data_IF_612386957885
#
_entry.id   IF_612386957885
#
_cell.length_a   1.000
_cell.length_b   1.000
_cell.length_c   1.000
_cell.angle_alpha   90.00
_cell.angle_beta   90.00
_cell.angle_gamma   90.00
#
_symmetry.space_group_name_H-M   'P 1'
#
loop_
_entity.id
_entity.type
_entity.pdbx_description
1 polymer ?
#
# COMPACT_ATOMS: atom_id res chain seq x y z
N UNK A 1 -39.28 -20.05 -5.71
CA UNK A 1 -39.14 -19.90 -7.10
C UNK A 1 -37.57 -18.95 -7.25
N UNK A 2 -37.28 -18.65 -8.48
CA UNK A 2 -36.18 -18.08 -9.13
C UNK A 2 -35.76 -17.01 -8.06
N UNK A 3 -34.32 -17.03 -7.62
CA UNK A 3 -34.01 -16.11 -7.12
C UNK A 3 -33.20 -15.19 -7.58
N UNK A 4 -33.00 -13.82 -7.55
CA UNK A 4 -31.97 -13.40 -8.96
C UNK A 4 -30.39 -13.51 -8.27
N UNK A 5 -29.54 -13.54 -8.88
CA UNK A 5 -27.83 -13.21 -8.56
C UNK A 5 -27.69 -12.07 -9.56
N UNK A 6 -26.47 -11.33 -8.68
CA UNK A 6 -26.07 -10.17 -9.50
C UNK A 6 -24.42 -10.89 -9.24
N UNK A 7 -23.90 -9.34 -9.62
CA UNK A 7 -22.34 -9.61 -9.67
C UNK A 7 -21.94 -7.69 -8.92
N UNK A 8 -21.09 -7.84 -7.68
CA UNK A 8 -20.89 -6.51 -7.39
C UNK A 8 -19.79 -6.36 -8.13
N UNK A 9 -19.40 -5.15 -8.46
CA UNK A 9 -17.84 -4.54 -8.41
C UNK A 9 -17.52 -3.57 -8.22
N UNK A 10 -16.24 -3.41 -6.96
CA UNK A 10 -15.50 -2.35 -6.22
C UNK A 10 -14.25 -2.10 -6.92
N UNK A 11 -14.16 -0.85 -7.43
CA UNK A 11 -12.80 -0.31 -8.08
C UNK A 11 -11.91 -0.32 -6.49
N UNK A 12 -10.84 -1.43 -6.45
CA UNK A 12 -10.25 -1.51 -5.41
C UNK A 12 -9.20 -0.11 -5.72
N UNK A 13 -8.90 0.36 -6.88
CA UNK A 13 -8.19 1.70 -7.23
C UNK A 13 -8.59 2.72 -7.09
N UNK A 14 -9.92 3.05 -6.77
CA UNK A 14 -10.20 4.23 -6.53
C UNK A 14 -10.55 5.42 -7.58
N UNK A 15 -11.06 4.96 -8.98
CA UNK A 15 -10.55 5.63 -9.89
C UNK A 15 -9.22 5.62 -10.40
N UNK A 16 -7.92 5.08 -9.73
CA UNK A 16 -6.80 5.41 -10.35
C UNK A 16 -6.43 4.90 -11.85
N UNK A 17 -7.08 3.73 -11.49
CA UNK A 17 -6.87 2.80 -12.37
C UNK A 17 -7.39 3.33 -14.28
N UNK A 18 -8.49 3.81 -14.30
CA UNK A 18 -9.33 5.02 -15.29
C UNK A 18 -8.36 6.07 -15.54
N UNK A 19 -7.48 6.45 -14.76
CA UNK A 19 -7.02 7.37 -14.54
C UNK A 19 -5.28 7.19 -15.59
N UNK A 20 -5.06 6.20 -15.22
CA UNK A 20 -3.60 5.82 -15.36
C UNK A 20 -3.09 4.79 -16.21
N UNK A 21 -4.11 4.07 -16.32
CA UNK A 21 -4.11 2.64 -17.57
C UNK A 21 -3.17 2.74 -18.59
N UNK A 22 -3.68 3.96 -19.01
CA UNK A 22 -3.34 4.07 -20.44
C UNK A 22 -2.06 4.65 -20.69
N UNK A 23 -1.63 5.50 -19.49
CA UNK A 23 -0.17 5.61 -19.60
C UNK A 23 0.69 4.44 -19.13
N UNK A 24 0.48 3.85 -18.08
CA UNK A 24 1.23 2.92 -17.50
C UNK A 24 1.47 1.55 -18.19
N UNK A 25 0.15 1.52 -18.60
CA UNK A 25 0.23 0.19 -19.49
C UNK A 25 -0.24 -0.40 -20.72
N UNK A 26 0.06 1.07 -21.26
CA UNK A 26 -0.96 1.42 -22.82
C UNK A 26 -2.03 1.26 -22.99
N UNK A 27 -2.98 0.74 -22.12
CA UNK A 27 -4.28 0.37 -22.04
C UNK A 27 -4.99 0.41 -21.06
N UNK A 28 -6.65 1.27 -21.53
CA UNK A 28 -7.54 1.99 -20.79
C UNK A 28 -8.44 0.86 -19.85
N UNK A 29 -8.02 1.25 -18.38
CA UNK A 29 -8.78 -0.01 -17.69
C UNK A 29 -9.83 0.99 -16.89
N UNK A 30 -11.07 0.38 -16.59
CA UNK A 30 -12.16 1.26 -15.89
C UNK A 30 -12.02 1.08 -14.70
N UNK A 31 -11.53 -0.09 -14.02
CA UNK A 31 -10.93 0.26 -12.66
C UNK A 31 -10.23 -1.55 -12.25
N UNK A 32 -9.89 -1.12 -10.92
CA UNK A 32 -9.05 -2.70 -10.52
C UNK A 32 -10.09 -3.61 -9.93
N UNK A 33 -11.10 -4.74 -9.99
CA UNK A 33 -11.70 -5.15 -9.87
C UNK A 33 -11.39 -6.28 -8.82
N UNK A 34 -12.17 -5.60 -7.67
CA UNK A 34 -12.64 -6.70 -6.58
C UNK A 34 -13.81 -7.03 -6.90
N UNK A 35 -14.86 -8.42 -6.71
CA UNK A 35 -15.87 -8.45 -6.73
C UNK A 35 -16.79 -9.75 -6.05
N UNK A 36 -18.08 -9.71 -5.75
CA UNK A 36 -18.45 -10.60 -5.00
C UNK A 36 -20.29 -10.81 -5.91
N UNK A 37 -20.66 -12.40 -5.19
CA UNK A 37 -21.74 -12.93 -5.97
C UNK A 37 -22.87 -12.12 -4.66
N UNK A 38 -23.81 -11.93 -4.71
CA UNK A 38 -25.07 -11.35 -3.97
C UNK A 38 -26.79 -12.55 -4.57
N UNK A 39 -26.95 -13.22 -3.54
CA UNK A 39 -27.45 -13.81 -3.80
C UNK A 39 -28.99 -14.02 -2.75
N UNK A 40 -29.63 -14.54 -2.60
CA UNK A 40 -30.52 -14.93 -1.13
C UNK A 40 -30.43 -14.12 -0.42
N UNK A 41 -30.44 -12.68 -0.91
CA UNK A 41 -30.31 -11.15 0.39
C UNK A 41 -28.91 -11.32 1.06
N UNK A 42 -27.73 -12.39 0.79
CA UNK A 42 -26.59 -12.44 1.36
C UNK A 42 -25.65 -11.86 0.15
N UNK A 43 -24.60 -11.47 0.45
CA UNK A 43 -23.11 -11.00 -0.18
C UNK A 43 -22.16 -12.04 -0.09
N UNK A 44 -21.19 -12.51 -0.69
CA UNK A 44 -20.13 -13.36 -1.24
C UNK A 44 -19.10 -13.64 -1.75
N UNK A 45 -17.87 -13.39 -1.12
CA UNK A 45 -16.68 -13.17 -1.66
C UNK A 45 -15.66 -13.85 -0.83
N UNK A 46 -14.35 -14.03 -1.65
CA UNK A 46 -12.89 -14.59 -1.04
C UNK A 46 -12.06 -13.93 -0.48
N UNK A 47 -11.67 -13.72 0.73
CA UNK A 47 -10.55 -12.92 0.96
C UNK A 47 -9.39 -13.65 1.44
N UNK A 48 -8.51 -13.22 1.84
CA UNK A 48 -6.78 -13.60 2.44
C UNK A 48 -6.89 -13.72 3.44
N UNK A 49 -5.92 -15.20 4.47
CA UNK A 49 -6.84 -15.17 5.45
C UNK A 49 -8.13 -15.51 6.33
N UNK A 50 -9.25 -15.26 5.47
CA UNK A 50 -10.23 -15.50 5.99
C UNK A 50 -10.77 -17.04 5.65
N UNK A 51 -10.65 -16.88 4.05
CA UNK A 51 -12.11 -17.61 3.39
C UNK A 51 -12.87 -17.28 2.43
N UNK A 52 -14.18 -17.96 2.22
CA UNK A 52 -15.13 -17.59 1.87
C UNK A 52 -15.76 -16.63 2.45
N UNK A 53 -15.98 -15.48 2.43
CA UNK A 53 -16.60 -14.35 3.28
C UNK A 53 -18.30 -14.51 2.78
N UNK A 54 -19.25 -14.53 4.08
CA UNK A 54 -20.90 -14.42 3.99
C UNK A 54 -21.30 -12.69 4.55
N UNK A 55 -21.47 -12.04 3.98
CA UNK A 55 -21.98 -10.77 4.75
C UNK A 55 -23.85 -10.90 4.38
N UNK A 56 -23.92 -10.62 5.94
CA UNK A 56 -25.61 -10.77 5.93
C UNK A 56 -26.20 -9.28 5.50
N UNK A 57 -25.58 -8.20 5.01
CA UNK A 57 -26.05 -6.88 4.38
C UNK A 57 -25.14 -6.65 3.03
N UNK A 58 -25.69 -7.04 2.38
CA UNK A 58 -24.85 -6.46 0.67
C UNK A 58 -24.37 -5.01 0.93
N UNK A 59 -23.41 -4.86 0.16
CA UNK A 59 -22.57 -3.68 0.15
C UNK A 59 -22.21 -2.92 1.31
N UNK A 60 -21.99 -3.70 2.83
CA UNK A 60 -21.45 -3.18 4.19
C UNK A 60 -20.56 -3.99 4.24
N UNK A 61 -19.07 -4.21 3.12
CA UNK A 61 -17.74 -5.06 3.30
C UNK A 61 -17.41 -3.37 3.59
N UNK A 62 -15.96 -4.07 3.67
CA UNK A 62 -14.81 -3.21 3.79
C UNK A 62 -14.34 -2.02 2.84
N UNK A 63 -15.03 -2.93 1.84
CA UNK A 63 -14.64 -2.04 0.30
C UNK A 63 -15.72 -1.11 0.10
N UNK A 64 -16.63 -0.57 0.86
CA UNK A 64 -17.11 0.54 0.44
C UNK A 64 -18.55 0.09 -0.25
N UNK A 65 -18.73 1.29 -0.99
CA UNK A 65 -19.94 1.13 -2.25
C UNK A 65 -19.22 0.44 -3.40
N UNK A 66 -20.59 -0.83 -4.07
CA UNK A 66 -20.20 -1.46 -4.97
C UNK A 66 -19.94 -0.22 -6.18
N UNK A 67 -18.66 -0.12 -7.13
CA UNK A 67 -18.88 0.82 -8.30
C UNK A 67 -19.84 0.28 -9.75
N UNK A 68 -20.40 -1.27 -9.75
CA UNK A 68 -21.39 -1.37 -10.41
C UNK A 68 -22.13 -2.78 -9.77
N UNK A 69 -23.45 -2.82 -9.57
CA UNK A 69 -24.30 -3.82 -9.72
C UNK A 69 -24.56 -4.25 -11.30
N UNK A 70 -24.51 -5.79 -11.41
CA UNK A 70 -25.20 -6.78 -12.28
C UNK A 70 -25.95 -7.66 -12.48
N UNK A 71 -27.06 -7.36 -12.52
CA UNK A 71 -27.85 -8.93 -12.21
C UNK A 71 -27.40 -9.70 -13.59
N UNK A 72 -26.64 -11.32 -12.92
CA UNK A 72 -26.38 -12.12 -13.83
C UNK A 72 -27.82 -12.86 -14.42
N UNK A 73 -28.22 -13.26 -13.95
CA UNK A 73 -29.31 -13.90 -14.20
C UNK A 73 -30.36 -14.18 -13.01
N UNK A 74 -31.23 -15.45 -13.39
CA UNK A 74 -32.10 -15.99 -11.61
C UNK A 74 -31.58 -17.33 -11.82
N UNK A 75 -31.53 -17.49 -10.36
CA UNK A 75 -30.98 -19.32 -9.99
C UNK A 75 -32.41 -19.93 -9.59
N UNK A 76 -32.48 -20.99 -9.66
CA UNK A 76 -33.67 -22.22 -9.34
C UNK A 76 -33.48 -22.94 -8.14
N UNK A 77 -31.56 -22.86 -7.83
CA UNK A 77 -30.70 -23.82 -6.95
C UNK A 77 -31.49 -23.50 -5.60
N UNK A 78 -31.35 -24.02 -4.66
CA UNK A 78 -32.04 -23.24 -2.76
C UNK A 78 -30.84 -22.87 -2.65
N UNK A 79 -30.96 -22.05 -1.94
CA UNK A 79 -29.85 -21.21 -0.63
C UNK A 79 -29.17 -22.20 0.19
N UNK A 80 -30.17 -23.55 0.70
CA UNK A 80 -29.59 -24.53 0.98
C UNK A 80 -28.25 -25.43 0.01
N UNK A 81 -28.62 -25.50 -1.33
CA UNK A 81 -27.60 -26.01 -2.05
C UNK A 81 -26.62 -25.13 -2.14
N UNK A 82 -26.37 -23.74 -2.71
CA UNK A 82 -25.48 -23.05 -1.98
C UNK A 82 -24.49 -23.02 -1.50
N UNK A 83 -25.25 -23.10 0.00
CA UNK A 83 -24.29 -22.78 1.32
C UNK A 83 -23.76 -24.16 1.36
N UNK A 84 -23.74 -25.18 1.21
CA UNK A 84 -23.34 -26.82 0.85
C UNK A 84 -22.14 -26.43 -0.12
N UNK A 85 -22.53 -25.82 -1.19
CA UNK A 85 -21.37 -25.76 -2.15
C UNK A 85 -20.02 -24.62 -1.84
N UNK A 86 -20.59 -23.83 -1.05
CA UNK A 86 -19.43 -22.85 -0.76
C UNK A 86 -18.59 -23.46 0.45
N UNK A 87 -19.52 -24.38 1.70
CA UNK A 87 -18.87 -24.99 2.30
C UNK A 87 -18.04 -26.30 1.94
N UNK A 88 -18.01 -26.65 1.01
CA UNK A 88 -17.17 -27.56 0.09
C UNK A 88 -16.17 -26.54 -0.25
N UNK A 89 -16.23 -25.70 -1.09
CA UNK A 89 -14.89 -24.74 -1.38
C UNK A 89 -14.13 -24.51 -0.29
N UNK A 90 -14.47 -24.49 0.64
CA UNK A 90 -13.79 -23.79 1.91
C UNK A 90 -13.03 -25.24 2.07
N UNK A 91 -13.16 -26.27 2.26
CA UNK A 91 -12.52 -27.04 2.75
C UNK A 91 -11.50 -27.98 1.58
N UNK A 92 -9.90 -28.15 2.72
CA UNK A 92 -8.87 -28.18 2.26
C UNK A 92 -8.69 -29.97 1.36
N UNK A 93 -8.59 -29.91 -0.02
CA UNK A 93 -8.12 -31.34 -1.03
C UNK A 93 -8.86 -31.22 -2.05
N UNK A 94 -10.22 -30.50 -2.05
CA UNK A 94 -11.27 -30.06 -3.25
C UNK A 94 -11.51 -28.25 -3.31
N UNK A 95 -11.12 -28.15 -2.20
CA UNK A 95 -11.70 -25.96 -2.16
C UNK A 95 -10.84 -25.23 -2.40
N UNK A 96 -10.47 -25.21 -3.49
CA UNK A 96 -9.79 -23.39 -3.83
C UNK A 96 -10.08 -22.12 -3.16
N UNK A 97 -10.78 -22.19 -2.21
CA UNK A 97 -11.83 -20.77 -1.53
C UNK A 97 -11.27 -21.27 0.38
N UNK A 98 -10.18 -21.82 0.43
CA UNK A 98 -9.95 -21.82 2.27
C UNK A 98 -8.74 -20.61 2.38
N UNK A 99 -9.22 -20.12 3.93
CA UNK A 99 -8.01 -18.95 4.31
C UNK A 99 -6.57 -19.06 4.01
N UNK A 100 -6.16 -20.14 3.82
CA UNK A 100 -4.83 -20.03 3.42
C UNK A 100 -4.52 -20.44 1.74
N UNK A 101 -5.63 -20.43 1.05
CA UNK A 101 -5.65 -20.62 -0.49
C UNK A 101 -5.29 -19.44 -1.45
N UNK A 102 -5.49 -18.13 -0.84
CA UNK A 102 -5.88 -17.07 -1.73
C UNK A 102 -4.52 -16.22 -1.96
N UNK A 103 -4.37 -15.88 -3.74
CA UNK A 103 -3.41 -15.97 -4.38
C UNK A 103 -3.85 -14.68 -5.55
N UNK A 104 -3.53 -13.17 -4.98
CA UNK A 104 -3.96 -12.13 -5.84
C UNK A 104 -4.21 -13.03 -7.45
N UNK A 105 -3.14 -13.55 -8.34
CA UNK A 105 -2.97 -13.93 -9.58
C UNK A 105 -3.78 -15.02 -9.88
N UNK A 106 -3.74 -15.73 -9.12
CA UNK A 106 -4.23 -17.05 -9.51
C UNK A 106 -5.13 -17.85 -8.78
N UNK A 107 -6.11 -17.08 -7.70
CA UNK A 107 -6.81 -17.51 -6.77
C UNK A 107 -7.31 -16.72 -5.95
N UNK A 108 -8.19 -15.76 -6.11
CA UNK A 108 -8.94 -14.49 -5.77
C UNK A 108 -10.49 -14.11 -5.73
N UNK A 109 -10.73 -13.31 -5.04
CA UNK A 109 -12.20 -12.85 -5.25
C UNK A 109 -12.71 -13.31 -6.67
N UNK A 110 -12.14 -13.11 -7.74
CA UNK A 110 -12.77 -12.74 -9.47
C UNK A 110 -12.57 -14.13 -9.53
N UNK A 111 -11.75 -15.04 -9.28
CA UNK A 111 -11.91 -16.90 -9.53
C UNK A 111 -13.39 -17.47 -8.50
N UNK A 112 -13.58 -17.05 -7.24
CA UNK A 112 -14.48 -17.04 -6.85
C UNK A 112 -15.94 -16.85 -7.48
N UNK A 113 -16.28 -15.66 -7.54
CA UNK A 113 -17.06 -14.89 -8.16
C UNK A 113 -17.42 -15.90 -9.71
N UNK A 114 -16.49 -15.99 -10.33
CA UNK A 114 -16.54 -16.81 -11.33
C UNK A 114 -16.98 -18.12 -11.35
N UNK A 115 -16.75 -19.08 -10.27
CA UNK A 115 -17.03 -20.27 -9.79
C UNK A 115 -18.76 -20.24 -9.17
N UNK A 116 -19.16 -19.69 -8.64
CA UNK A 116 -20.08 -19.06 -7.91
C UNK A 116 -21.42 -18.58 -8.82
N UNK A 117 -20.75 -18.13 -10.01
CA UNK A 117 -21.69 -17.69 -11.41
C UNK A 117 -21.92 -19.19 -11.76
N UNK A 118 -21.03 -19.90 -11.88
CA UNK A 118 -21.62 -21.17 -12.97
C UNK A 118 -22.22 -22.19 -12.16
N UNK A 119 -21.63 -21.83 -11.11
CA UNK A 119 -22.49 -22.86 -10.12
C UNK A 119 -24.26 -22.87 -10.14
N UNK A 120 -24.18 -21.61 -10.11
CA UNK A 120 -26.05 -20.88 -9.54
C UNK A 120 -26.51 -20.66 -11.24
N UNK A 121 -25.76 -20.42 -12.03
CA UNK A 121 -26.49 -19.93 -13.52
C UNK A 121 -25.98 -20.45 -14.80
N UNK A 122 -24.74 -21.18 -14.47
CA UNK A 122 -23.54 -22.04 -15.34
C UNK A 122 -23.30 -20.84 -16.56
N UNK A 123 -23.08 -19.86 -15.87
CA UNK A 123 -23.06 -18.66 -17.41
C UNK A 123 -21.05 -18.10 -16.21
N UNK A 124 -20.22 -18.01 -17.02
CA UNK A 124 -19.33 -16.88 -16.69
C UNK A 124 -19.97 -15.78 -15.87
N UNK A 125 -18.82 -14.59 -15.28
CA UNK A 125 -18.94 -13.75 -15.01
C UNK A 125 -18.14 -12.72 -16.48
N UNK A 126 -18.43 -11.29 -16.33
CA UNK A 126 -18.05 -10.27 -17.70
C UNK A 126 -16.48 -10.96 -17.75
N UNK A 127 -16.33 -10.45 -19.10
CA UNK A 127 -14.98 -10.85 -19.73
C UNK A 127 -13.50 -9.71 -18.93
N UNK A 128 -14.30 -8.67 -18.87
CA UNK A 128 -13.03 -7.87 -18.42
C UNK A 128 -13.07 -8.22 -16.83
N UNK A 129 -13.58 -9.09 -16.22
CA UNK A 129 -13.48 -8.91 -15.05
C UNK A 129 -11.80 -10.10 -15.11
N UNK A 130 -12.89 -11.23 -15.81
CA UNK A 130 -12.10 -12.30 -15.46
C UNK A 130 -10.40 -12.10 -16.38
N UNK A 131 -10.34 -11.06 -17.34
CA UNK A 131 -9.00 -11.10 -17.74
C UNK A 131 -8.59 -10.41 -17.63
N UNK A 132 -8.65 -9.34 -16.11
CA UNK A 132 -8.12 -8.14 -15.76
C UNK A 132 -6.58 -8.93 -15.45
N UNK A 133 -6.17 -9.82 -15.12
CA UNK A 133 -4.93 -9.89 -14.45
C UNK A 133 -4.20 -10.59 -15.28
N UNK A 134 -4.53 -11.58 -16.48
CA UNK A 134 -3.51 -11.70 -17.68
C UNK A 134 -3.92 -10.59 -18.55
N UNK A 135 -4.59 -9.83 -18.53
CA UNK A 135 -4.60 -8.40 -19.68
C UNK A 135 -3.14 -7.74 -18.87
N UNK A 136 -3.43 -7.80 -17.49
CA UNK A 136 -2.14 -7.05 -16.60
C UNK A 136 -0.76 -7.27 -16.28
N UNK A 137 -0.59 -8.57 -16.45
CA UNK A 137 0.71 -9.64 -17.04
C UNK A 137 1.09 -9.51 -18.40
N UNK A 138 0.54 -9.47 -19.31
CA UNK A 138 0.89 -9.40 -20.76
C UNK A 138 1.43 -8.18 -20.74
N UNK A 139 1.31 -6.85 -20.34
CA UNK A 139 1.83 -5.79 -19.99
C UNK A 139 3.32 -5.43 -19.65
N UNK A 140 4.13 -4.59 -20.10
CA UNK A 140 5.65 -4.52 -19.73
C UNK A 140 6.09 -4.37 -18.28
N UNK A 141 4.68 -3.39 -17.88
CA UNK A 141 4.67 -3.11 -16.05
C UNK A 141 4.26 -4.81 -15.32
N UNK A 142 3.17 -5.05 -15.98
CA UNK A 142 2.96 -6.41 -15.10
C UNK A 142 3.74 -7.54 -15.08
N UNK A 143 4.40 -7.71 -16.19
CA UNK A 143 5.57 -8.86 -16.47
C UNK A 143 6.53 -8.25 -15.43
N UNK A 144 6.70 -7.07 -14.91
CA UNK A 144 8.09 -6.53 -14.01
C UNK A 144 7.21 -7.04 -12.50
N UNK A 145 6.39 -6.81 -12.63
CA UNK A 145 5.39 -6.35 -11.17
C UNK A 145 4.79 -8.19 -10.74
N UNK A 146 4.36 -8.90 -11.48
CA UNK A 146 3.96 -10.17 -11.24
C UNK A 146 4.47 -11.32 -10.71
N UNK A 147 6.49 -11.38 -10.23
CA UNK A 147 6.45 -11.69 -9.33
C UNK A 147 6.48 -11.59 -8.75
N UNK A 148 6.21 -9.98 -7.66
CA UNK A 148 5.70 -9.28 -6.94
C UNK A 148 4.79 -10.10 -6.04
N UNK A 149 3.97 -10.08 -6.86
CA UNK A 149 2.40 -10.43 -6.38
C UNK A 149 2.64 -11.85 -6.18
N UNK A 150 3.06 -12.62 -6.55
CA UNK A 150 2.87 -14.29 -6.60
C UNK A 150 3.84 -13.99 -5.75
N UNK A 151 4.59 -13.55 -4.57
CA UNK A 151 5.13 -13.85 -3.77
C UNK A 151 4.65 -13.18 -2.15
N UNK A 152 3.57 -12.30 -2.90
CA UNK A 152 2.75 -11.56 -1.55
C UNK A 152 1.69 -12.97 -0.48
N UNK A 153 2.51 -12.92 0.99
CA UNK A 153 1.70 -13.61 1.97
C UNK A 153 0.83 -12.75 2.74
N UNK A 154 -0.59 -12.27 2.34
CA UNK A 154 -1.19 -11.62 3.02
C UNK A 154 -1.05 -10.61 4.07
N UNK A 155 -0.50 -9.83 3.72
CA UNK A 155 -0.79 -8.75 4.82
C UNK A 155 -1.90 -7.62 5.06
N UNK A 156 -2.85 -8.60 6.04
CA UNK A 156 -3.79 -7.99 6.83
C UNK A 156 -3.88 -9.24 7.81
N UNK A 157 -3.39 -9.08 9.06
CA UNK A 157 -3.69 -9.62 10.47
C UNK A 157 -2.82 -9.37 11.51
N UNK A 158 -3.87 -8.19 12.38
CA UNK A 158 -3.68 -8.65 13.56
C UNK A 158 -3.91 -7.02 14.27
N UNK A 159 -5.28 -6.86 14.51
CA UNK A 159 -6.18 -5.68 15.56
C UNK A 159 -6.97 -6.72 16.34
N UNK A 160 -7.17 -6.84 17.19
CA UNK A 160 -8.12 -7.42 18.09
C UNK A 160 -8.54 -8.64 18.61
N UNK A 161 -8.00 -9.25 19.71
CA UNK A 161 -8.58 -10.55 20.44
C UNK A 161 -7.59 -10.13 22.32
N UNK A 162 -8.27 -10.49 22.65
CA UNK A 162 -7.87 -10.57 24.32
C UNK A 162 -8.21 -11.92 24.65
N UNK A 163 -7.45 -12.63 25.68
CA UNK A 163 -7.33 -13.37 26.41
C UNK A 163 -6.29 -13.69 27.54
N UNK A 164 -5.78 -13.24 28.42
CA UNK A 164 -6.43 -13.88 30.16
C UNK A 164 -5.52 -15.27 29.59
N UNK A 165 -3.78 -14.81 30.35
CA UNK A 165 -4.04 -15.56 31.66
C UNK A 165 -3.87 -17.11 32.16
N UNK A 166 -2.79 -17.65 32.35
CA UNK A 166 -2.21 -18.68 32.95
C UNK A 166 -1.23 -19.92 32.12
N UNK A 167 0.00 -20.21 32.18
CA UNK A 167 0.60 -20.41 33.72
C UNK A 167 1.33 -21.43 33.18
N UNK A 168 2.60 -21.53 33.95
CA UNK A 168 3.71 -22.45 34.38
C UNK A 168 4.55 -23.12 33.13
N UNK A 169 6.54 -23.27 33.44
CA UNK A 169 6.52 -24.52 32.86
C UNK A 169 7.76 -24.06 33.17
N UNK A 170 8.94 -24.03 34.07
CA UNK A 170 9.78 -23.64 34.08
C UNK A 170 11.18 -25.28 33.65
N UNK A 171 12.31 -24.75 33.34
CA UNK A 171 13.25 -25.81 32.88
C UNK A 171 14.68 -24.74 32.47
N UNK A 172 15.37 -24.96 33.33
CA UNK A 172 16.68 -24.57 33.61
C UNK A 172 17.97 -25.30 32.74
N UNK A 173 18.77 -24.75 32.25
CA UNK A 173 20.09 -25.15 32.81
C UNK A 173 21.43 -23.84 32.35
N UNK A 174 22.29 -23.50 33.44
CA UNK A 174 23.72 -23.61 33.54
C UNK A 174 24.31 -22.60 32.30
N UNK A 175 24.54 -21.47 32.58
CA UNK A 175 26.04 -21.04 33.98
C UNK A 175 27.17 -21.80 32.64
N UNK A 176 27.94 -20.37 32.74
CA UNK A 176 29.92 -20.77 32.27
C UNK A 176 29.92 -18.99 32.26
N UNK A 177 30.43 -17.83 33.47
CA UNK A 177 31.44 -17.23 32.85
C UNK A 177 32.31 -17.77 34.25
N UNK A 178 33.84 -17.23 33.87
CA UNK A 178 34.50 -16.34 34.09
C UNK A 178 34.90 -14.92 33.42
N UNK A 179 35.45 -14.20 34.72
CA UNK A 179 35.41 -12.79 35.09
C UNK A 179 37.36 -12.40 34.48
N UNK A 180 37.12 -11.09 33.59
CA UNK A 180 38.55 -10.24 34.26
C UNK A 180 38.22 -9.15 34.46
N UNK A 181 38.08 -8.09 35.37
CA UNK A 181 37.26 -6.94 35.96
C UNK A 181 39.00 -5.74 35.58
N UNK A 182 38.88 -4.92 35.15
CA UNK A 182 39.35 -3.98 35.49
C UNK A 182 39.28 -2.68 35.13
N UNK A 183 38.89 -1.62 36.29
CA UNK A 183 39.03 0.09 36.43
C UNK A 183 37.63 0.50 35.25
N UNK A 184 37.22 1.12 36.82
CA UNK A 184 36.26 2.48 36.95
C UNK A 184 37.04 3.43 35.96
N UNK A 185 35.51 3.78 34.98
CA UNK A 185 35.97 5.61 34.66
C UNK A 185 34.44 6.02 34.87
N UNK A 186 33.98 6.92 35.78
CA UNK A 186 32.84 7.36 35.63
C UNK A 186 33.17 8.62 34.32
N UNK A 187 31.60 9.38 34.47
CA UNK A 187 31.36 9.63 32.88
C UNK A 187 31.41 11.12 33.01
N UNK A 188 32.75 11.42 31.54
CA UNK A 188 33.13 12.33 31.12
C UNK A 188 32.37 12.83 29.95
N UNK A 189 31.58 13.94 29.83
CA UNK A 189 31.03 14.22 28.86
C UNK A 189 31.63 14.75 27.61
N UNK A 190 31.45 13.59 26.37
CA UNK A 190 30.93 13.65 24.99
C UNK A 190 30.64 14.85 24.29
N UNK A 191 31.84 15.62 24.26
CA UNK A 191 31.21 16.59 23.09
C UNK A 191 30.73 16.41 22.12
N UNK A 192 29.71 16.95 21.03
CA UNK A 192 28.76 16.50 20.28
C UNK A 192 29.90 16.72 19.30
N UNK A 193 29.93 14.91 18.79
CA UNK A 193 30.69 14.73 17.94
C UNK A 193 30.09 15.60 16.45
N UNK A 194 31.53 16.44 15.81
CA UNK A 194 31.18 17.52 14.87
C UNK A 194 30.76 16.49 13.45
N UNK A 195 29.71 16.85 12.99
CA UNK A 195 28.51 16.37 11.57
C UNK A 195 30.02 16.45 10.72
N UNK A 196 30.44 15.06 10.35
CA UNK A 196 31.43 14.97 9.25
C UNK A 196 31.15 14.98 8.08
N UNK A 197 29.82 14.54 7.43
CA UNK A 197 29.06 14.68 6.26
C UNK A 197 28.37 13.55 5.94
N UNK A 198 28.38 12.94 4.54
CA UNK A 198 27.78 11.96 4.14
C UNK A 198 28.66 11.03 4.02
N UNK A 199 28.91 9.94 4.74
CA UNK A 199 29.79 8.78 5.01
C UNK A 199 28.88 7.60 3.95
N UNK A 200 28.12 7.55 3.61
CA UNK A 200 27.47 6.08 3.32
C UNK A 200 27.88 6.11 2.05
N UNK A 201 28.83 5.11 0.97
CA UNK A 201 29.16 4.99 -0.11
C UNK A 201 28.29 4.49 -0.95
N UNK A 202 27.10 3.82 -0.76
CA UNK A 202 25.91 3.91 -1.76
C UNK A 202 25.68 4.26 -2.70
N UNK A 203 25.68 3.98 -3.90
CA UNK A 203 25.54 4.58 -4.96
C UNK A 203 24.38 4.73 -6.15
N UNK A 204 23.66 3.57 -5.31
CA UNK A 204 22.49 3.62 -5.84
C UNK A 204 21.29 2.86 -5.42
N UNK A 205 20.20 2.73 -5.36
CA UNK A 205 18.95 2.13 -4.45
C UNK A 205 18.84 0.92 -5.11
N UNK A 206 18.80 -0.62 -4.18
CA UNK A 206 18.53 -1.30 -4.24
C UNK A 206 17.37 -1.67 -5.38
N UNK A 207 17.24 -2.52 -6.12
CA UNK A 207 16.09 -3.20 -6.88
C UNK A 207 14.98 -2.68 -6.32
N UNK A 208 14.70 -3.23 -5.26
CA UNK A 208 13.17 -3.60 -4.03
C UNK A 208 12.92 -2.04 -3.68
N UNK A 209 13.77 -1.15 -3.58
CA UNK A 209 13.93 0.33 -2.93
C UNK A 209 13.67 1.69 -4.41
N UNK A 210 14.24 1.09 -5.53
CA UNK A 210 13.66 1.26 -6.63
C UNK A 210 12.27 1.35 -6.64
N UNK A 211 11.61 0.04 -6.85
CA UNK A 211 10.12 -0.63 -6.56
C UNK A 211 9.07 0.49 -5.77
N UNK A 212 10.12 0.90 -4.49
CA UNK A 212 9.23 1.52 -3.36
C UNK A 212 8.92 2.88 -3.77
N UNK A 213 10.46 3.38 -4.38
CA UNK A 213 10.11 4.52 -5.25
C UNK A 213 9.28 5.12 -5.96
N UNK A 214 9.14 3.92 -7.39
CA UNK A 214 8.04 4.32 -8.26
C UNK A 214 6.86 4.25 -7.24
N UNK A 215 6.59 3.39 -6.91
CA UNK A 215 5.34 2.85 -5.79
C UNK A 215 4.79 4.74 -5.35
N UNK A 216 5.54 4.84 -4.72
CA UNK A 216 6.04 6.58 -3.95
C UNK A 216 5.66 7.27 -4.68
N UNK A 217 6.48 7.72 -6.03
CA UNK A 217 6.00 8.88 -7.26
C UNK A 217 4.58 8.51 -7.43
N UNK A 218 4.00 7.21 -7.56
CA UNK A 218 2.79 7.35 -7.86
C UNK A 218 1.47 7.62 -6.90
N UNK A 219 2.03 7.33 -5.38
CA UNK A 219 1.03 7.54 -4.47
C UNK A 219 0.64 9.17 -4.59
N UNK A 220 2.15 10.25 -4.70
CA UNK A 220 1.95 11.48 -5.00
C UNK A 220 1.81 12.02 -5.83
N UNK A 221 1.66 11.44 -7.38
CA UNK A 221 1.22 11.80 -8.53
C UNK A 221 -0.67 12.01 -8.98
N UNK A 222 -1.14 10.61 -7.44
CA UNK A 222 -2.41 10.56 -7.59
C UNK A 222 -3.15 11.03 -6.15
N UNK A 223 -2.00 11.56 -5.28
CA UNK A 223 -3.37 11.78 -4.18
C UNK A 223 -4.48 12.54 -4.45
N UNK A 224 -5.04 12.52 -2.51
CA UNK A 224 -6.78 12.70 -2.97
C UNK A 224 -6.82 14.30 -2.93
N UNK A 225 -5.47 14.58 -2.86
CA UNK A 225 -5.93 16.61 -2.65
C UNK A 225 -5.64 16.84 -4.13
N UNK A 226 -5.38 15.80 -4.87
CA UNK A 226 -5.39 16.78 -6.51
C UNK A 226 -6.79 16.26 -7.12
N UNK A 227 -7.53 14.69 -6.66
CA UNK A 227 -8.82 14.89 -6.58
C UNK A 227 -9.48 15.17 -8.47
N UNK A 228 -10.75 14.72 -8.69
CA UNK A 228 -11.37 14.52 -10.25
C UNK A 228 -11.60 15.82 -10.96
N UNK A 229 -11.07 16.90 -10.45
CA UNK A 229 -11.20 18.42 -10.76
C UNK A 229 -9.94 19.32 -11.03
N UNK A 230 -8.80 18.93 -10.25
CA UNK A 230 -7.45 19.70 -9.84
C UNK A 230 -8.20 21.00 -9.30
N UNK A 231 -8.46 20.44 -7.67
CA UNK A 231 -8.57 21.31 -7.05
C UNK A 231 -7.45 22.15 -6.25
N UNK A 232 -7.58 23.45 -6.89
CA UNK A 232 -6.65 25.10 -7.15
C UNK A 232 -5.68 24.63 -6.21
N UNK A 233 -6.49 24.33 -4.55
CA UNK A 233 -5.98 24.45 -3.38
C UNK A 233 -5.42 23.12 -2.83
N UNK A 234 -5.50 21.97 -3.92
CA UNK A 234 -5.15 20.68 -3.28
C UNK A 234 -3.83 20.38 -4.05
N UNK A 235 -3.59 20.66 -5.41
CA UNK A 235 -2.75 21.13 -6.56
C UNK A 235 -1.60 21.89 -5.78
N UNK A 236 -1.75 23.41 -5.01
CA UNK A 236 -0.65 23.35 -4.48
C UNK A 236 0.00 23.28 -3.15
N UNK A 237 -1.20 22.53 -2.33
CA UNK A 237 -1.04 21.98 -0.85
C UNK A 237 0.07 20.54 -1.37
N UNK A 238 0.17 20.04 -2.74
CA UNK A 238 0.84 18.89 -3.06
C UNK A 238 2.32 19.46 -3.51
N UNK A 239 2.07 20.64 -4.11
CA UNK A 239 3.49 20.82 -4.72
C UNK A 239 3.76 21.88 -3.82
N UNK A 240 3.23 22.15 -2.90
CA UNK A 240 4.42 23.23 -1.84
C UNK A 240 4.84 22.55 -0.68
N UNK A 241 4.65 21.04 -0.70
CA UNK A 241 4.91 19.77 0.18
C UNK A 241 6.19 19.29 -0.25
N UNK A 242 5.99 18.88 -1.43
CA UNK A 242 6.99 18.37 -2.55
C UNK A 242 8.56 19.28 -2.38
N UNK A 243 8.30 20.45 -2.94
CA UNK A 243 8.73 21.59 -2.79
C UNK A 243 9.96 21.95 -1.54
N UNK A 244 9.20 21.82 -0.20
CA UNK A 244 9.75 22.22 0.82
C UNK A 244 10.84 20.74 1.02
N UNK A 245 10.18 19.64 0.68
CA UNK A 245 11.10 18.21 1.13
C UNK A 245 11.97 18.36 0.11
N UNK A 246 12.22 18.34 -1.38
CA UNK A 246 13.24 18.80 -2.34
C UNK A 246 14.24 19.76 -2.06
N UNK A 247 13.80 21.02 -1.42
CA UNK A 247 14.70 21.69 -0.38
C UNK A 247 15.43 21.77 0.74
N UNK A 248 14.67 20.67 1.23
CA UNK A 248 15.01 20.17 2.66
C UNK A 248 16.66 19.09 2.16
N UNK A 249 16.15 18.27 1.54
CA UNK A 249 17.09 17.38 0.44
C UNK A 249 18.54 18.02 0.33
N UNK A 250 17.93 18.89 -0.80
CA UNK A 250 18.99 19.79 -1.01
C UNK A 250 20.29 20.72 -0.41
N UNK A 251 19.42 21.10 0.26
CA UNK A 251 20.39 21.85 1.95
C UNK A 251 20.88 20.82 2.05
N UNK A 252 20.39 19.36 2.38
CA UNK A 252 21.92 18.80 3.02
C UNK A 252 23.14 18.36 1.77
N UNK A 253 22.80 17.96 0.97
CA UNK A 253 23.51 17.67 -0.17
C UNK A 253 24.58 19.20 -0.69
N UNK A 254 24.12 20.53 -0.19
CA UNK A 254 24.93 21.31 0.02
C UNK A 254 25.78 21.74 0.80
N UNK A 255 24.88 21.12 2.04
CA UNK A 255 25.72 21.62 3.37
C UNK A 255 25.71 20.03 4.22
N UNK A 256 26.49 19.30 3.44
CA UNK A 256 26.15 18.49 4.41
C UNK A 256 27.22 17.49 5.89
N UNK A 257 28.16 18.78 6.10
CA UNK A 257 28.67 19.25 7.23
C UNK A 257 27.90 19.93 8.32
N UNK A 258 26.44 20.70 7.69
CA UNK A 258 25.42 21.52 8.52
C UNK A 258 24.69 20.43 9.25
N UNK A 259 24.87 20.35 10.77
CA UNK A 259 24.02 19.85 11.71
C UNK A 259 22.40 20.08 11.18
N UNK A 260 21.87 21.41 11.11
CA UNK A 260 20.90 22.38 11.19
C UNK A 260 19.93 21.49 9.96
N UNK A 261 20.44 21.15 9.04
CA UNK A 261 19.98 20.22 7.97
C UNK A 261 19.50 18.86 8.06
N UNK A 262 20.14 18.18 8.34
CA UNK A 262 20.63 16.84 9.39
C UNK A 262 18.95 16.63 9.91
N UNK A 263 17.60 17.02 10.08
CA UNK A 263 16.80 16.91 11.01
C UNK A 263 15.46 17.59 10.56
N UNK A 264 14.43 16.95 10.50
CA UNK A 264 13.11 17.66 10.14
C UNK A 264 12.38 17.16 11.41
N UNK A 265 12.00 17.63 12.47
CA UNK A 265 10.65 17.87 13.72
C UNK A 265 9.22 17.70 12.87
N UNK A 266 8.94 16.63 13.21
CA UNK A 266 7.16 16.36 12.79
C UNK A 266 6.45 17.51 13.95
N UNK A 267 6.78 18.00 14.56
CA UNK A 267 5.86 18.96 15.72
C UNK A 267 5.91 20.76 15.30
N UNK A 268 7.31 20.93 14.11
CA UNK A 268 7.32 21.82 13.51
C UNK A 268 6.49 22.47 13.22
N UNK A 269 5.38 23.43 12.81
CA UNK A 269 4.86 24.60 12.34
C UNK A 269 5.07 24.27 10.85
N UNK A 270 5.77 24.55 10.34
CA UNK A 270 6.29 24.36 8.77
C UNK A 270 5.88 22.50 8.17
N UNK A 271 6.24 21.77 9.02
CA UNK A 271 5.82 20.21 9.08
C UNK A 271 4.32 19.95 9.07
N UNK A 272 3.40 20.50 9.97
CA UNK A 272 2.25 20.18 10.18
C UNK A 272 1.47 21.23 8.96
N UNK A 273 2.06 22.04 8.42
CA UNK A 273 1.57 22.37 7.67
C UNK A 273 1.97 22.47 6.23
N UNK A 274 2.76 21.76 5.88
CA UNK A 274 2.76 21.55 4.48
C UNK A 274 3.29 20.20 4.05
N UNK A 275 3.99 19.27 4.97
CA UNK A 275 4.71 18.13 4.35
C UNK A 275 3.45 16.85 5.09
N UNK A 276 2.96 17.61 6.41
CA UNK A 276 1.70 16.43 6.93
C UNK A 276 0.87 16.30 6.05
N UNK A 277 0.00 16.95 5.06
CA UNK A 277 -1.00 16.55 4.32
C UNK A 277 -0.83 15.51 3.70
N UNK A 278 0.48 15.45 3.08
CA UNK A 278 1.04 14.51 1.88
C UNK A 278 1.70 13.23 2.88
N UNK A 279 2.01 13.19 4.33
CA UNK A 279 2.57 12.44 4.83
C UNK A 279 2.30 11.00 5.18
N UNK A 280 1.08 10.36 4.47
CA UNK A 280 0.12 9.47 4.23
C UNK A 280 0.47 9.15 2.48
N UNK A 281 0.56 9.72 1.46
CA UNK A 281 0.95 9.34 0.31
C UNK A 281 2.51 8.98 0.25
N UNK A 282 3.40 8.53 0.81
CA UNK A 282 4.81 7.93 0.80
C UNK A 282 5.82 8.85 1.65
N UNK A 283 5.73 10.10 1.78
CA UNK A 283 6.66 10.90 2.22
C UNK A 283 7.51 10.64 3.45
N UNK A 284 6.95 9.43 4.30
CA UNK A 284 7.69 8.38 4.99
C UNK A 284 8.62 7.56 4.27
N UNK A 285 8.46 7.34 3.23
CA UNK A 285 9.59 6.26 2.25
C UNK A 285 10.26 7.13 1.65
N UNK A 286 10.03 8.38 1.38
CA UNK A 286 11.17 9.04 0.65
C UNK A 286 12.03 9.41 0.74
N UNK A 287 11.44 9.93 2.73
CA UNK A 287 12.77 10.33 3.64
C UNK A 287 14.01 8.99 4.12
N UNK A 288 12.52 7.72 4.05
CA UNK A 288 13.67 6.72 4.54
C UNK A 288 14.74 6.16 3.20
N UNK A 289 14.14 5.68 2.26
CA UNK A 289 14.77 5.91 1.01
C UNK A 289 16.59 6.59 0.86
N UNK A 290 15.99 7.93 1.11
CA UNK A 290 17.18 9.16 1.52
C UNK A 290 17.82 9.33 2.56
N UNK A 291 17.67 7.78 3.33
CA UNK A 291 18.71 7.56 4.65
C UNK A 291 17.85 8.30 6.03
N UNK A 292 16.80 8.93 5.69
CA UNK A 292 16.52 9.11 6.98
C UNK A 292 15.87 8.29 7.87
N UNK A 293 15.57 8.44 9.39
CA UNK A 293 15.17 7.14 9.93
C UNK A 293 14.53 8.49 11.49
N UNK A 294 13.19 7.49 11.66
CA UNK A 294 12.43 8.14 12.35
C UNK A 294 12.95 7.88 14.11
N UNK A 295 13.55 9.25 14.51
CA UNK A 295 13.48 8.80 16.13
C UNK A 295 12.24 9.47 17.26
N UNK A 296 11.44 8.12 17.37
CA UNK A 296 10.59 8.33 18.35
C UNK A 296 10.74 9.50 19.65
N UNK A 297 9.82 10.66 20.06
CA UNK A 297 10.26 11.26 20.87
C UNK A 297 9.33 11.31 22.18
N UNK A 298 8.50 11.02 22.41
CA UNK A 298 7.07 10.30 22.87
C UNK A 298 6.14 9.24 22.70
N UNK A 299 5.53 8.98 23.78
CA UNK A 299 4.32 7.79 23.27
C UNK A 299 3.61 8.09 22.46
N UNK A 300 2.94 9.82 22.46
CA UNK A 300 1.62 10.13 20.90
C UNK A 300 2.50 10.41 19.76
N UNK A 301 2.83 9.41 18.96
CA UNK A 301 3.47 9.37 17.77
C UNK A 301 4.18 10.33 16.94
N UNK A 302 5.05 11.33 18.10
CA UNK A 302 5.75 12.55 17.81
C UNK A 302 6.91 12.13 17.52
N UNK A 303 7.64 12.60 16.80
CA UNK A 303 8.86 11.76 16.36
C UNK A 303 9.70 13.09 15.49
N UNK A 304 11.32 12.95 15.60
CA UNK A 304 12.08 13.44 14.80
C UNK A 304 12.77 12.20 13.19
N UNK A 305 12.47 13.27 12.16
CA UNK A 305 13.27 12.28 10.97
C UNK A 305 14.93 12.88 11.07
N UNK A 306 16.03 11.76 11.27
CA UNK A 306 17.13 12.60 11.23
C UNK A 306 17.75 11.45 10.12
N UNK A 307 18.62 12.32 10.05
CA UNK A 307 19.66 11.49 8.71
C UNK A 307 21.32 11.65 9.62
N UNK A 308 21.85 10.18 10.03
CA UNK A 308 22.97 10.61 10.68
C UNK A 308 24.00 10.41 9.36
N UNK A 309 25.28 10.62 9.67
CA UNK A 309 26.89 10.25 8.74
C UNK A 309 26.83 9.14 7.80
N UNK A 310 26.63 7.83 9.11
CA UNK A 310 26.65 6.68 8.59
C UNK A 310 25.45 6.45 7.24
N UNK A 311 24.03 6.71 7.93
CA UNK A 311 22.81 6.48 6.63
C UNK A 311 22.82 7.36 5.62
N UNK A 312 23.50 8.77 5.53
CA UNK A 312 23.45 9.41 4.74
C UNK A 312 24.77 9.28 3.10
N UNK A 313 23.91 9.37 2.09
CA UNK A 313 24.03 8.87 0.84
C UNK A 313 24.24 10.42 0.13
N UNK A 314 25.00 10.67 -0.55
CA UNK A 314 24.91 12.14 -1.49
C UNK A 314 24.06 11.02 -3.09
N UNK A 315 24.27 10.36 -3.13
CA UNK A 315 23.94 9.79 -4.20
C UNK A 315 22.13 9.08 -3.92
N UNK A 316 21.96 8.54 -3.36
CA UNK A 316 20.42 8.40 -3.11
C UNK A 316 19.64 10.06 -2.79
N UNK A 317 20.16 10.88 -1.76
CA UNK A 317 19.45 11.92 -1.61
C UNK A 317 19.44 12.74 -2.98
N UNK A 318 20.34 12.47 -4.15
CA UNK A 318 19.91 12.94 -5.41
C UNK A 318 19.13 12.17 -6.43
N UNK A 319 18.82 10.96 -5.94
CA UNK A 319 18.27 10.08 -6.84
C UNK A 319 17.04 10.65 -6.08
N UNK A 320 16.41 10.62 -5.19
CA UNK A 320 15.27 10.80 -4.36
C UNK A 320 14.81 12.14 -4.82
N UNK A 321 15.16 13.26 -4.80
CA UNK A 321 15.46 14.20 -5.30
C UNK A 321 15.22 14.52 -6.89
N UNK A 322 15.75 14.02 -7.71
CA UNK A 322 15.17 13.80 -9.20
C UNK A 322 13.63 13.25 -9.16
N UNK A 323 13.16 12.36 -8.51
CA UNK A 323 11.98 11.38 -8.17
C UNK A 323 11.05 12.48 -7.83
N UNK A 324 11.30 13.38 -7.07
CA UNK A 324 10.33 14.09 -6.53
C UNK A 324 10.22 15.67 -7.46
N UNK A 325 11.40 16.36 -8.15
CA UNK A 325 11.38 16.93 -9.57
C UNK A 325 10.42 16.48 -10.55
N UNK A 326 10.64 15.28 -10.86
CA UNK A 326 9.56 14.46 -11.93
C UNK A 326 8.48 14.40 -11.41
N UNK A 327 8.02 13.97 -10.43
CA UNK A 327 6.68 14.27 -9.61
C UNK A 327 6.16 15.86 -9.56
N UNK A 328 6.65 16.56 -9.26
CA UNK A 328 6.37 18.34 -9.57
C UNK A 328 5.94 18.74 -11.01
N UNK A 329 6.89 17.86 -11.41
CA UNK A 329 6.30 18.50 -13.45
C UNK A 329 5.50 17.74 -13.58
N UNK A 330 5.18 16.51 -13.22
CA UNK A 330 3.74 15.48 -13.55
C UNK A 330 2.68 16.42 -13.16
N UNK A 331 2.61 16.51 -11.46
CA UNK A 331 1.67 17.40 -11.07
C UNK A 331 0.86 18.73 -11.98
N UNK A 332 1.95 19.34 -12.05
CA UNK A 332 1.91 20.74 -13.17
C UNK A 332 1.62 20.73 -14.77
N UNK A 333 1.62 19.69 -15.12
CA UNK A 333 1.22 19.21 -16.39
C UNK A 333 -0.14 18.67 -16.42
N UNK A 334 -0.39 17.86 -15.46
CA UNK A 334 -1.62 17.39 -15.34
C UNK A 334 -2.82 18.07 -14.65
N UNK A 335 -1.98 19.39 -13.75
CA UNK A 335 -3.42 19.99 -13.22
C UNK A 335 -3.50 21.28 -14.50
N UNK A 336 -2.19 21.81 -15.09
CA UNK A 336 -2.58 22.24 -16.75
C UNK A 336 -3.10 21.92 -17.95
N UNK A 337 -3.44 20.39 -17.75
CA UNK A 337 -4.48 19.84 -18.99
C UNK A 337 -5.42 19.89 -18.33
N UNK A 338 -5.94 19.56 -17.19
CA UNK A 338 -7.07 19.75 -16.62
C UNK A 338 -7.88 21.15 -16.26
N UNK A 339 -6.99 22.08 -16.34
CA UNK A 339 -7.60 23.38 -15.74
C UNK A 339 -7.68 24.05 -17.65
N UNK A 340 -7.26 23.36 -18.33
CA UNK A 340 -7.39 23.97 -20.17
C UNK A 340 -8.79 23.38 -20.41
N UNK A 341 -9.09 22.11 -20.15
CA UNK A 341 -10.48 21.45 -20.46
C UNK A 341 -11.00 22.41 -20.61
N UNK A 342 -11.22 23.40 -19.22
CA UNK A 342 -12.83 23.87 -18.58
C UNK A 342 -12.74 25.12 -19.46
N UNK A 343 -12.06 25.49 -20.37
CA UNK A 343 -12.38 26.92 -21.38
C UNK A 343 -12.65 26.90 -21.96
#
# INVERSE_FOLDING_TARGET
MPHPVYLYRYDISNGMARSMSGFLIGRELEGIWHTSIVVFGHEFYFDGGVGIVREAHPAHTRFGEPYRTEQLGNTERSESAFLLWVQQKTQDGDGNFGPNSYDLLRNNCNHFTQEASRFLLARDIPSDVREMIPMLLSTPLGKMLGPLFGQSPSASGAVGGRTHGGGGGAFSSSSFSPSTSVANATPAHSTPSAVQGLLNTRSSLTEKEEEDLVLTRCMLESNELLGDCADEKGVKMTLEGLELLRRALQNVMDHPRNAKYRSLSTQSETYIKKLKPIEHFGLSNLLSLAGFRMQPQDKANTGKWFLSDTDGSHALLQRVVNAIDEVIENVNLNAAIVMSSKD
#
